data_IF_200963523729
#
_entry.id   IF_200963523729
#
_cell.length_a   1.000
_cell.length_b   1.000
_cell.length_c   1.000
_cell.angle_alpha   90.00
_cell.angle_beta   90.00
_cell.angle_gamma   90.00
#
_symmetry.space_group_name_H-M   'P 1'
#
loop_
_entity.id
_entity.type
_entity.pdbx_description
1 polymer ?
#
# COMPACT_ATOMS: atom_id res chain seq x y z
N UNK A 1 1.61 -1.56 -25.15
CA UNK A 1 2.86 -1.57 -24.77
C UNK A 1 3.92 -2.36 -24.97
N UNK A 2 4.37 -3.53 -24.80
CA UNK A 2 5.52 -4.33 -24.36
C UNK A 2 7.30 -3.27 -24.25
N UNK A 3 6.91 -3.75 -23.11
CA UNK A 3 8.80 -2.85 -22.41
C UNK A 3 9.76 -4.19 -22.52
N UNK A 4 10.68 -4.03 -23.69
CA UNK A 4 12.08 -4.97 -24.20
C UNK A 4 12.80 -4.50 -22.94
N UNK A 5 13.18 -5.26 -21.74
CA UNK A 5 14.10 -5.16 -20.95
C UNK A 5 15.43 -5.67 -21.09
N UNK A 6 15.36 -6.57 -22.13
CA UNK A 6 17.31 -6.90 -22.42
C UNK A 6 17.41 -5.77 -23.28
N UNK A 7 16.46 -5.01 -24.06
CA UNK A 7 17.21 -3.91 -25.16
C UNK A 7 17.70 -2.44 -23.67
N UNK A 8 16.67 -2.41 -23.04
CA UNK A 8 16.97 -0.94 -22.50
C UNK A 8 17.92 -1.40 -21.05
N UNK A 9 18.28 -2.62 -20.76
CA UNK A 9 19.94 -3.01 -20.15
C UNK A 9 21.08 -2.10 -21.11
N UNK A 10 21.03 -2.43 -22.07
CA UNK A 10 21.84 -2.19 -23.08
C UNK A 10 22.44 -0.03 -23.14
N UNK A 11 21.39 0.09 -22.75
CA UNK A 11 21.63 1.74 -22.94
C UNK A 11 21.33 2.46 -21.89
N UNK A 12 21.53 1.87 -20.45
CA UNK A 12 21.49 2.21 -19.18
C UNK A 12 22.29 1.49 -18.10
N UNK A 13 22.81 1.94 -17.06
CA UNK A 13 23.49 1.35 -16.08
C UNK A 13 22.35 0.85 -15.17
N UNK A 14 21.26 0.03 -15.48
CA UNK A 14 20.42 -0.49 -14.71
C UNK A 14 20.75 -1.41 -13.95
N UNK A 15 20.17 -1.96 -12.68
CA UNK A 15 20.98 -2.72 -11.70
C UNK A 15 19.99 -4.01 -12.01
N UNK A 16 20.43 -5.19 -12.58
CA UNK A 16 19.56 -6.25 -12.86
C UNK A 16 18.68 -6.67 -11.93
N UNK A 17 19.39 -6.80 -10.75
CA UNK A 17 17.66 -6.93 -9.59
C UNK A 17 16.20 -6.20 -10.04
N UNK A 18 16.37 -4.80 -10.53
CA UNK A 18 15.38 -4.39 -10.43
C UNK A 18 15.25 -4.60 -11.88
N UNK A 19 15.79 -4.84 -12.70
CA UNK A 19 15.59 -5.21 -14.16
C UNK A 19 14.48 -6.14 -14.06
N UNK A 20 15.17 -7.39 -13.27
CA UNK A 20 14.06 -8.46 -13.07
C UNK A 20 13.23 -8.45 -12.32
N UNK A 21 13.19 -7.70 -11.71
CA UNK A 21 11.97 -7.28 -10.45
C UNK A 21 10.87 -6.80 -11.46
N UNK A 22 10.82 -6.12 -12.17
CA UNK A 22 10.35 -5.12 -13.11
C UNK A 22 9.77 -6.28 -13.92
N UNK A 23 10.62 -7.30 -14.66
CA UNK A 23 9.86 -8.23 -15.91
C UNK A 23 9.17 -9.07 -15.47
N UNK A 24 9.38 -9.46 -13.84
CA UNK A 24 8.59 -10.77 -13.18
C UNK A 24 7.33 -9.89 -12.98
N UNK A 25 7.06 -8.65 -11.84
CA UNK A 25 5.59 -8.34 -11.57
C UNK A 25 5.26 -7.36 -12.47
N UNK A 26 5.83 -7.50 -13.82
CA UNK A 26 4.62 -7.10 -14.97
C UNK A 26 3.79 -7.94 -15.55
N UNK A 27 4.13 -9.21 -15.62
CA UNK A 27 3.40 -10.27 -16.35
C UNK A 27 3.96 -11.75 -16.16
N UNK A 28 3.12 -12.02 -14.50
CA UNK A 28 3.22 -12.95 -13.86
C UNK A 28 3.30 -13.94 -14.46
N UNK A 29 1.83 -14.54 -15.37
CA UNK A 29 1.49 -15.25 -16.05
C UNK A 29 2.46 -15.86 -17.22
N UNK A 30 3.81 -15.08 -17.39
CA UNK A 30 4.75 -15.57 -18.85
C UNK A 30 5.90 -15.99 -17.91
N UNK A 31 5.97 -16.48 -16.67
CA UNK A 31 7.39 -16.56 -15.54
C UNK A 31 6.42 -17.70 -14.87
N UNK A 32 7.69 -18.84 -13.97
CA UNK A 32 7.37 -19.79 -13.50
C UNK A 32 7.40 -19.03 -12.22
N UNK A 33 6.37 -19.33 -11.47
CA UNK A 33 6.16 -19.23 -9.96
C UNK A 33 7.37 -19.36 -8.93
N UNK A 34 8.08 -19.98 -8.93
CA UNK A 34 8.90 -19.92 -7.89
C UNK A 34 9.93 -19.28 -8.38
N UNK A 35 10.73 -19.11 -9.55
CA UNK A 35 11.70 -18.08 -9.95
C UNK A 35 10.92 -16.95 -9.91
N UNK A 36 9.60 -16.41 -9.73
CA UNK A 36 9.25 -14.83 -10.04
C UNK A 36 9.12 -14.67 -8.47
N UNK A 37 9.03 -15.77 -7.48
CA UNK A 37 8.93 -15.58 -5.75
C UNK A 37 10.38 -14.85 -5.44
N UNK A 38 11.42 -15.63 -5.86
CA UNK A 38 12.44 -15.52 -5.67
C UNK A 38 13.19 -14.13 -6.27
N UNK A 39 13.23 -13.26 -7.61
CA UNK A 39 13.27 -11.96 -7.78
C UNK A 39 12.79 -11.55 -6.88
N UNK A 40 11.48 -11.24 -6.49
CA UNK A 40 10.73 -10.15 -5.64
C UNK A 40 11.02 -10.43 -4.40
N UNK A 41 11.64 -11.70 -3.67
CA UNK A 41 12.03 -11.78 -2.90
C UNK A 41 13.82 -11.01 -2.24
N UNK A 42 14.31 -11.49 -3.32
CA UNK A 42 16.14 -10.56 -3.36
C UNK A 42 15.67 -9.00 -3.43
N UNK A 43 14.72 -8.52 -4.23
CA UNK A 43 14.49 -7.16 -4.27
C UNK A 43 13.69 -6.57 -3.25
N UNK A 44 13.04 -7.16 -2.37
CA UNK A 44 12.27 -6.77 -1.27
C UNK A 44 13.72 -6.86 0.04
N UNK A 45 14.41 -7.54 -0.37
CA UNK A 45 15.65 -7.60 0.93
C UNK A 45 16.96 -6.92 0.86
N UNK A 46 16.92 -6.23 -0.66
CA UNK A 46 18.13 -5.18 -0.62
C UNK A 46 17.00 -4.10 -0.63
N UNK A 47 15.73 -3.84 -1.12
CA UNK A 47 15.15 -2.00 -1.05
C UNK A 47 14.64 -2.06 0.34
N UNK A 48 13.85 -3.12 0.82
CA UNK A 48 13.35 -3.12 1.93
C UNK A 48 11.44 -3.08 2.26
N UNK A 49 11.35 -2.93 3.00
CA UNK A 49 9.52 -2.96 2.88
C UNK A 49 8.98 -1.83 2.27
N UNK A 50 7.98 -2.49 1.66
CA UNK A 50 7.48 -1.57 0.67
C UNK A 50 6.87 0.01 0.92
N UNK A 51 7.67 0.44 1.98
CA UNK A 51 6.45 1.89 2.31
C UNK A 51 5.95 2.69 1.51
N UNK A 52 4.70 3.13 1.49
CA UNK A 52 4.50 3.83 0.98
C UNK A 52 4.94 5.39 0.02
N UNK A 53 5.38 5.65 -1.05
CA UNK A 53 6.19 6.78 -1.63
C UNK A 53 5.36 7.74 -1.73
N UNK A 54 5.12 8.92 -1.90
CA UNK A 54 4.74 10.37 -2.77
C UNK A 54 5.52 11.41 -3.09
N UNK A 55 5.39 11.33 -4.24
CA UNK A 55 6.74 12.60 -4.80
C UNK A 55 6.19 13.72 -3.88
N UNK A 56 7.05 14.79 -3.62
CA UNK A 56 6.55 16.39 -3.09
C UNK A 56 5.39 17.11 -4.09
N UNK A 57 5.83 17.21 -4.97
CA UNK A 57 4.89 17.56 -6.08
C UNK A 57 3.39 17.16 -6.02
N UNK A 58 3.21 15.28 -6.13
CA UNK A 58 2.47 14.91 -5.75
C UNK A 58 1.76 15.30 -4.59
N UNK A 59 2.19 15.56 -3.41
CA UNK A 59 1.54 15.37 -2.09
C UNK A 59 0.93 17.05 -2.14
N UNK A 60 1.48 17.86 -3.32
CA UNK A 60 0.66 19.42 -3.16
C UNK A 60 -0.85 19.08 -4.08
N UNK A 61 -0.73 18.03 -5.22
CA UNK A 61 -1.86 17.75 -6.15
C UNK A 61 -2.68 16.92 -4.93
N UNK A 62 -2.22 16.35 -3.96
CA UNK A 62 -3.29 15.06 -3.10
C UNK A 62 -4.00 16.47 -2.52
N UNK A 63 -3.04 17.13 -1.47
CA UNK A 63 -3.40 18.12 -0.45
C UNK A 63 -4.61 18.98 -1.45
N UNK A 64 -3.95 19.09 -2.56
CA UNK A 64 -5.45 20.55 -3.72
C UNK A 64 -6.29 20.02 -3.73
N UNK A 65 -6.16 18.59 -4.28
CA UNK A 65 -7.24 17.63 -4.71
C UNK A 65 -8.74 17.29 -3.35
N UNK A 66 -7.74 16.64 -1.79
CA UNK A 66 -8.57 16.90 -1.10
C UNK A 66 -9.18 18.35 -0.81
N UNK A 67 -8.68 19.36 -0.53
CA UNK A 67 -9.34 20.42 -0.10
C UNK A 67 -10.26 21.20 -1.25
N UNK A 68 -10.63 20.56 -2.47
CA UNK A 68 -11.48 20.96 -3.44
C UNK A 68 -12.84 19.82 -3.19
N UNK A 69 -12.34 18.76 -2.49
CA UNK A 69 -13.34 17.31 -2.22
C UNK A 69 -14.32 17.97 -1.88
N UNK A 70 -15.54 17.73 -2.67
CA UNK A 70 -17.18 17.71 -2.55
C UNK A 70 -17.22 16.88 -1.41
N UNK A 71 -17.60 17.79 -0.27
CA UNK A 71 -18.37 16.85 1.38
C UNK A 71 -19.30 16.41 1.34
N UNK A 72 -19.91 16.96 0.38
CA UNK A 72 -21.97 16.79 0.01
C UNK A 72 -22.03 15.47 -0.90
N UNK A 73 -21.28 15.22 -1.86
CA UNK A 73 -21.08 13.71 -2.61
C UNK A 73 -20.71 12.85 -1.45
N UNK A 74 -20.53 12.84 -0.09
CA UNK A 74 -20.18 11.77 0.54
C UNK A 74 -21.17 11.82 2.13
N UNK A 75 -21.75 12.63 2.34
CA UNK A 75 -22.54 12.35 3.46
C UNK A 75 -24.03 13.16 3.00
N UNK A 76 -24.74 12.18 2.85
CA UNK A 76 -26.02 11.22 2.23
C UNK A 76 -26.71 10.90 3.55
N UNK A 77 -28.05 10.86 3.77
CA UNK A 77 -29.16 10.94 4.48
C UNK A 77 -28.39 10.96 5.87
N UNK A 78 -27.04 11.77 6.31
CA UNK A 78 -26.92 12.03 7.74
C UNK A 78 -25.89 10.40 7.95
N UNK A 79 -25.49 10.09 6.68
CA UNK A 79 -24.13 9.08 6.76
C UNK A 79 -22.74 9.19 6.09
N UNK A 80 -21.55 9.32 6.60
CA UNK A 80 -20.46 9.60 6.01
C UNK A 80 -20.10 7.95 4.81
N UNK A 81 -20.04 8.08 4.01
CA UNK A 81 -19.97 6.91 3.22
C UNK A 81 -18.18 7.44 3.12
N UNK A 82 -17.65 6.27 2.52
CA UNK A 82 -16.21 5.54 2.76
C UNK A 82 -15.41 6.12 0.87
N UNK A 83 -14.54 6.72 1.36
CA UNK A 83 -13.53 6.89 -0.05
C UNK A 83 -12.39 6.72 0.41
N UNK A 84 -11.69 6.47 -0.82
CA UNK A 84 -10.57 6.58 -0.43
C UNK A 84 -9.41 7.61 -0.78
N UNK A 85 -10.00 8.70 -0.95
CA UNK A 85 -9.46 9.92 -1.28
C UNK A 85 -8.79 10.86 -0.26
N UNK A 86 -7.03 11.14 -0.70
CA UNK A 86 -6.51 11.57 -0.23
C UNK A 86 -5.79 10.52 1.06
N UNK A 87 -6.06 9.25 1.29
CA UNK A 87 -5.68 8.07 2.01
C UNK A 87 -3.88 7.72 1.43
N UNK A 88 -3.37 7.51 0.10
CA UNK A 88 -2.57 6.85 -0.13
C UNK A 88 -0.94 8.40 0.58
N UNK A 89 -1.82 9.46 0.31
CA UNK A 89 -0.90 10.92 1.25
C UNK A 89 -0.85 10.41 2.52
N UNK A 90 -1.96 10.18 3.47
CA UNK A 90 -1.74 10.10 4.64
C UNK A 90 -0.81 9.14 5.15
N UNK A 91 -1.17 7.69 4.38
CA UNK A 91 -0.41 6.54 4.51
C UNK A 91 1.53 7.27 4.22
N UNK A 92 1.97 7.77 3.66
CA UNK A 92 3.10 8.31 3.19
C UNK A 92 3.85 8.86 4.65
N UNK A 93 2.85 9.62 5.22
CA UNK A 93 3.00 10.53 6.37
C UNK A 93 3.60 9.67 8.14
N UNK A 94 2.71 8.38 7.41
CA UNK A 94 2.71 7.35 8.94
C UNK A 94 3.55 5.90 8.50
N UNK A 95 4.77 6.04 8.10
CA UNK A 95 5.55 5.19 7.77
C UNK A 95 5.40 4.22 8.74
N UNK A 96 5.46 4.06 10.22
CA UNK A 96 6.20 2.94 11.08
C UNK A 96 4.95 2.36 11.59
N UNK A 97 3.52 2.27 10.39
CA UNK A 97 2.02 1.52 10.42
C UNK A 97 2.86 -0.02 10.38
N UNK A 98 3.74 -0.16 9.99
CA UNK A 98 4.24 -1.72 9.91
C UNK A 98 4.97 -2.35 11.13
N UNK A 99 5.00 -1.63 12.00
CA UNK A 99 5.65 -1.87 13.27
C UNK A 99 4.70 -1.87 14.35
N UNK A 100 3.21 -1.39 14.01
CA UNK A 100 2.12 -1.55 14.82
C UNK A 100 1.42 -3.04 14.88
N UNK A 101 1.70 -3.91 16.14
CA UNK A 101 0.62 -4.56 16.20
C UNK A 101 -0.81 -4.82 16.83
N UNK A 102 -1.42 -5.41 16.00
CA UNK A 102 -3.05 -5.35 16.33
C UNK A 102 -3.47 -6.52 17.24
N UNK A 103 -4.19 -6.05 17.74
CA UNK A 103 -5.17 -7.28 18.25
C UNK A 103 -4.99 -8.26 18.51
N UNK A 104 -5.12 -9.38 18.69
CA UNK A 104 -4.43 -10.65 18.74
C UNK A 104 -3.29 -10.98 17.50
N UNK A 105 -2.95 -10.39 16.71
CA UNK A 105 -1.91 -11.24 15.88
C UNK A 105 -0.76 -11.14 16.85
N UNK A 106 0.32 -12.49 15.54
CA UNK A 106 1.04 -12.50 16.38
C UNK A 106 2.48 -12.03 16.08
N UNK A 107 2.61 -11.10 15.13
CA UNK A 107 3.37 -10.25 15.06
C UNK A 107 2.95 -9.00 13.99
N UNK A 108 3.46 -7.83 13.93
CA UNK A 108 3.53 -6.93 12.91
C UNK A 108 3.81 -6.81 11.54
N UNK A 109 2.95 -6.08 10.68
CA UNK A 109 3.61 -6.71 9.25
C UNK A 109 5.09 -6.85 8.93
N UNK A 110 5.52 -5.51 9.43
CA UNK A 110 7.41 -6.15 9.89
C UNK A 110 8.05 -7.58 10.01
N UNK A 111 7.35 -7.73 11.41
CA UNK A 111 7.45 -9.09 11.81
C UNK A 111 7.55 -10.04 10.78
N UNK A 112 6.72 -10.13 9.72
CA UNK A 112 5.97 -10.69 8.19
C UNK A 112 7.00 -11.00 7.42
N UNK A 113 7.72 -9.65 7.32
CA UNK A 113 8.41 -8.84 6.09
C UNK A 113 9.72 -9.41 6.07
N UNK A 114 10.10 -9.86 7.54
CA UNK A 114 11.45 -10.21 8.24
C UNK A 114 12.16 -11.14 8.51
N UNK A 115 10.82 -12.29 8.38
CA UNK A 115 10.69 -13.74 8.47
C UNK A 115 10.96 -14.24 7.19
N UNK A 116 12.01 -14.68 6.61
CA UNK A 116 12.35 -15.26 5.25
C UNK A 116 11.19 -16.26 4.45
N UNK A 117 11.04 -17.08 5.41
CA UNK A 117 10.16 -18.42 4.74
C UNK A 117 8.59 -17.79 4.92
N UNK A 118 8.19 -16.98 5.96
CA UNK A 118 6.92 -16.42 5.73
C UNK A 118 6.53 -15.06 4.74
N UNK A 119 8.13 -14.80 4.43
CA UNK A 119 7.63 -13.80 3.63
C UNK A 119 7.80 -13.92 2.55
N UNK A 120 8.14 -15.45 1.74
CA UNK A 120 7.95 -16.23 0.37
C UNK A 120 6.89 -16.78 0.40
N UNK A 121 6.24 -17.11 1.51
CA UNK A 121 4.97 -17.76 1.55
C UNK A 121 3.93 -16.87 1.36
N UNK A 122 4.09 -15.45 1.65
CA UNK A 122 3.49 -14.09 1.76
C UNK A 122 3.42 -13.88 0.11
N UNK A 123 4.63 -13.84 -0.39
CA UNK A 123 4.88 -13.33 -2.03
C UNK A 123 4.10 -14.11 -2.66
N UNK A 124 4.16 -15.77 -2.49
CA UNK A 124 3.11 -16.51 -3.01
C UNK A 124 1.80 -16.50 -3.44
N UNK A 125 1.09 -16.23 -2.06
CA UNK A 125 -0.25 -15.93 -1.67
C UNK A 125 -0.43 -14.47 -2.72
N UNK A 126 0.47 -13.45 -2.52
CA UNK A 126 0.14 -11.86 -2.94
C UNK A 126 -0.59 -12.60 -4.54
N UNK A 127 1.12 -13.33 -5.10
CA UNK A 127 0.95 -13.82 -6.76
C UNK A 127 -0.02 -14.67 -6.92
N UNK A 128 -0.47 -15.63 -6.78
CA UNK A 128 -1.93 -16.16 -6.92
C UNK A 128 -2.93 -15.29 -6.76
N UNK A 129 -3.29 -14.67 -5.99
CA UNK A 129 -4.22 -13.52 -5.98
C UNK A 129 -4.09 -13.01 -7.43
N UNK A 130 -2.70 -12.44 -7.39
CA UNK A 130 -2.82 -11.39 -8.73
C UNK A 130 -3.18 -12.42 -9.97
N UNK A 131 -3.03 -13.42 -9.96
CA UNK A 131 -3.34 -14.21 -11.22
C UNK A 131 -4.39 -14.43 -11.19
N UNK A 132 -5.48 -14.66 -10.19
CA UNK A 132 -6.65 -14.91 -10.51
C UNK A 132 -7.71 -13.67 -10.51
N UNK A 133 -7.33 -12.55 -9.47
CA UNK A 133 -8.12 -11.09 -9.40
C UNK A 133 -7.17 -9.52 -9.93
N UNK A 134 -5.84 -10.17 -10.43
CA UNK A 134 -4.49 -8.69 -10.39
C UNK A 134 -4.76 -8.13 -11.60
N UNK A 135 -5.37 -8.96 -12.13
CA UNK A 135 -4.68 -8.53 -14.50
C UNK A 135 -3.48 -8.76 -14.62
N UNK A 136 -3.06 -10.11 -14.16
CA UNK A 136 -1.81 -10.30 -14.04
C UNK A 136 -0.60 -9.70 -13.94
N UNK A 137 -0.47 -9.16 -12.93
CA UNK A 137 0.36 -7.80 -12.56
C UNK A 137 0.76 -8.18 -11.07
N UNK A 138 2.21 -8.47 -10.43
CA UNK A 138 2.31 -7.95 -9.22
C UNK A 138 2.34 -6.53 -9.09
N UNK A 139 1.35 -6.31 -7.58
CA UNK A 139 1.46 -4.79 -7.47
C UNK A 139 1.48 -4.65 -6.03
N UNK A 140 2.88 -3.45 -5.36
CA UNK A 140 3.08 -3.34 -4.59
C UNK A 140 1.94 -2.97 -2.89
N UNK A 141 0.84 -2.72 -3.71
CA UNK A 141 -0.17 -2.42 -3.38
C UNK A 141 -0.90 -3.41 -2.44
N UNK A 142 -1.03 -4.60 -3.39
CA UNK A 142 -1.87 -5.74 -2.64
C UNK A 142 -1.00 -6.67 -2.06
N UNK A 143 0.45 -6.11 -2.38
CA UNK A 143 1.67 -7.28 -1.35
C UNK A 143 1.27 -6.42 0.04
N UNK A 144 1.49 -5.27 0.01
CA UNK A 144 1.24 -4.51 1.53
C UNK A 144 0.24 -4.91 1.88
N UNK A 145 -1.30 -5.28 1.21
CA UNK A 145 -2.45 -5.98 2.25
C UNK A 145 -2.36 -6.99 2.21
N UNK A 146 -1.36 -7.92 1.62
CA UNK A 146 -1.04 -9.63 2.06
C UNK A 146 -0.32 -9.95 3.36
N UNK A 147 0.70 -8.66 3.35
CA UNK A 147 1.53 -8.55 4.60
C UNK A 147 0.62 -8.07 5.87
N UNK A 148 -0.58 -7.10 5.46
CA UNK A 148 -1.08 -6.64 6.46
C UNK A 148 -2.23 -8.04 7.58
N UNK A 149 -2.69 -9.33 6.36
CA UNK A 149 -3.81 -9.65 6.55
C UNK A 149 -3.06 -11.38 7.26
N UNK A 150 -1.91 -11.39 6.66
CA UNK A 150 -1.67 -12.66 6.67
C UNK A 150 -1.85 -13.54 8.00
N UNK A 151 -2.18 -14.86 8.30
CA UNK A 151 -2.89 -15.73 8.99
C UNK A 151 -4.06 -14.90 9.56
N UNK A 152 -4.52 -13.92 9.97
CA UNK A 152 -5.86 -13.17 9.63
C UNK A 152 -5.35 -11.99 11.08
N UNK A 153 -3.76 -11.66 11.09
CA UNK A 153 -3.80 -10.78 11.44
C UNK A 153 -4.22 -9.64 11.11
N UNK A 154 -4.56 -9.00 11.99
CA UNK A 154 -4.87 -7.36 11.93
C UNK A 154 -4.14 -6.61 12.05
N UNK A 155 -4.27 -5.02 11.10
CA UNK A 155 -3.03 -4.21 10.87
C UNK A 155 -4.17 -3.15 10.96
N UNK A 156 -3.74 -1.59 11.95
CA UNK A 156 -4.06 -0.26 11.54
C UNK A 156 -4.57 -0.04 10.45
N UNK A 157 -5.71 0.86 10.64
CA UNK A 157 -6.44 1.72 9.52
C UNK A 157 -6.39 3.32 9.70
N UNK A 158 -5.49 3.72 9.04
CA UNK A 158 -6.10 5.14 9.10
C UNK A 158 -7.44 5.25 8.72
N UNK A 159 -8.04 6.51 9.74
CA UNK A 159 -9.47 7.35 9.31
C UNK A 159 -9.20 7.68 7.81
N UNK A 160 -10.23 7.63 7.28
CA UNK A 160 -10.40 8.13 6.01
C UNK A 160 -10.31 9.61 6.26
N UNK A 161 -9.13 10.48 5.14
CA UNK A 161 -8.86 12.12 5.39
C UNK A 161 -10.63 12.56 4.73
N UNK A 162 -10.83 12.12 3.50
CA UNK A 162 -12.41 12.45 3.32
C UNK A 162 -13.46 12.58 3.86
N UNK A 163 -13.32 11.46 4.91
CA UNK A 163 -14.27 11.65 6.22
C UNK A 163 -14.06 12.52 6.93
N UNK A 164 -12.81 12.86 7.75
CA UNK A 164 -12.27 13.35 8.46
C UNK A 164 -12.62 14.97 8.24
N UNK A 165 -12.39 15.40 6.70
CA UNK A 165 -12.95 16.74 5.91
C UNK A 165 -14.62 16.79 6.58
N UNK A 166 -15.56 15.95 6.33
CA UNK A 166 -16.92 15.93 6.42
C UNK A 166 -17.16 16.64 7.71
N UNK A 167 -16.11 15.76 8.67
CA UNK A 167 -16.57 15.83 10.10
C UNK A 167 -16.11 17.72 10.49
N UNK A 168 -14.82 17.73 10.27
CA UNK A 168 -14.62 19.07 10.53
C UNK A 168 -15.35 20.58 9.71
N UNK A 169 -15.78 20.17 8.44
CA UNK A 169 -16.88 21.17 8.01
C UNK A 169 -17.86 21.52 8.47
N UNK A 170 -18.11 20.27 9.13
CA UNK A 170 -19.84 20.31 9.09
C UNK A 170 -20.49 20.09 10.97
N UNK A 171 -19.80 19.83 11.61
CA UNK A 171 -19.64 19.33 12.79
C UNK A 171 -18.35 20.59 13.71
N UNK A 172 -16.76 20.75 13.32
CA UNK A 172 -16.34 21.36 13.89
C UNK A 172 -16.18 22.83 14.03
N UNK A 173 -17.20 23.54 13.25
CA UNK A 173 -17.02 24.97 13.28
C UNK A 173 -15.72 25.78 13.86
N UNK A 174 -15.82 27.17 14.53
CA UNK A 174 -14.60 27.30 15.15
C UNK A 174 -14.04 26.64 16.28
N UNK A 175 -14.18 24.91 16.72
CA UNK A 175 -13.39 24.72 17.42
C UNK A 175 -12.41 24.21 17.51
N UNK A 176 -11.57 23.95 18.74
CA UNK A 176 -10.45 23.03 18.48
C UNK A 176 -10.75 21.50 18.55
N UNK A 177 -10.48 20.32 17.15
CA UNK A 177 -10.80 19.34 17.05
C UNK A 177 -9.56 18.51 17.86
N UNK A 178 -9.99 17.72 18.94
CA UNK A 178 -9.03 16.38 19.42
C UNK A 178 -9.28 14.99 19.00
N UNK A 179 -7.44 14.52 17.88
CA UNK A 179 -8.04 13.19 17.73
C UNK A 179 -7.25 12.06 18.72
N UNK A 180 -7.75 11.69 19.37
CA UNK A 180 -7.07 10.83 20.25
C UNK A 180 -6.58 9.88 19.75
N UNK A 181 -6.72 9.59 18.57
CA UNK A 181 -6.06 8.03 17.94
C UNK A 181 -4.88 8.81 16.96
N UNK A 182 -4.37 9.88 16.69
CA UNK A 182 -3.69 10.81 15.83
C UNK A 182 -3.76 10.43 14.40
N UNK A 183 -5.09 10.18 14.11
CA UNK A 183 -5.41 9.31 12.45
C UNK A 183 -5.60 7.70 12.41
N UNK A 184 -5.43 7.20 13.39
CA UNK A 184 -5.60 5.96 13.21
C UNK A 184 -6.56 4.77 13.93
N UNK A 185 -7.24 4.15 13.59
CA UNK A 185 -8.24 3.27 14.19
C UNK A 185 -8.52 1.80 13.77
N UNK A 186 -8.32 1.06 15.15
CA UNK A 186 -7.89 -0.53 15.05
C UNK A 186 -9.44 -1.01 14.94
N UNK A 187 -10.22 -1.84 14.17
CA UNK A 187 -11.26 -2.95 14.24
C UNK A 187 -10.58 -4.13 14.95
#
# INVERSE_FOLDING_TARGET
>A
MSVDYEVLQNFVDIDDLELNYHRVTNNINSIDIEDGIEWIFKYYREKGFPHYTVREEEKNSHINSLRKFDTDSIFIDNQIQQTMHGLRLAWNYFPHWVDVQCGNSKMPPIGYFNDDDLLKIIIKKTWKYEEKHGNNKFTENRFRQSLKLYQGSQGVSNFRPSAAKVIYEKFGGDGTIWDMSCGWGGR
#
